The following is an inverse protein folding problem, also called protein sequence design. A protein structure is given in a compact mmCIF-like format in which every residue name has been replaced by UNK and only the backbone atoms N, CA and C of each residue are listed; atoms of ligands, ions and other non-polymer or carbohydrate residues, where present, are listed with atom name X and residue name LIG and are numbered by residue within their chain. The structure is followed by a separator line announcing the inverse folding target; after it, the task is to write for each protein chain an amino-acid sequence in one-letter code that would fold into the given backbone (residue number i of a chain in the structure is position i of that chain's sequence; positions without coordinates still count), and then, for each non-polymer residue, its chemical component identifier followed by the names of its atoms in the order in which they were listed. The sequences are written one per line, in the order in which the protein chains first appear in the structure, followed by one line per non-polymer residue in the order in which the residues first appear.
data_IF_209152614937
#
_entry.id   IF_209152614937
#
_cell.length_a   1.000
_cell.length_b   1.000
_cell.length_c   1.000
_cell.angle_alpha   90.00
_cell.angle_beta   90.00
_cell.angle_gamma   90.00
#
_symmetry.space_group_name_H-M   'P 1'
#
loop_
_entity.id
_entity.type
_entity.pdbx_description
1 polymer ?
#
# COMPACT_ATOMS: atom_id res chain seq x y z
N UNK A 1 1.62 -1.78 -22.00
CA UNK A 1 -0.22 -1.70 -20.84
C UNK A 1 0.14 -1.42 -19.56
N UNK A 2 -0.56 -1.32 -18.95
CA UNK A 2 -0.70 -0.76 -17.65
C UNK A 2 -1.00 -2.31 -16.67
N UNK A 3 0.10 -2.30 -16.00
CA UNK A 3 -0.68 -4.40 -15.14
C UNK A 3 -1.41 -3.85 -14.28
N UNK A 4 -2.44 -2.73 -13.89
CA UNK A 4 -2.86 -2.46 -12.87
C UNK A 4 -4.16 -1.87 -13.79
N UNK A 5 -5.23 -2.30 -13.08
CA UNK A 5 -7.02 -1.41 -13.32
C UNK A 5 -7.11 -0.16 -13.50
N UNK A 6 -7.55 0.52 -14.37
CA UNK A 6 -7.36 2.07 -14.91
C UNK A 6 -7.67 2.92 -13.34
N UNK A 7 -8.57 2.25 -13.15
CA UNK A 7 -9.42 2.71 -11.85
C UNK A 7 -8.03 2.92 -10.42
N UNK A 8 -7.39 1.82 -10.46
CA UNK A 8 -6.84 1.87 -9.21
C UNK A 8 -5.26 2.82 -9.42
N UNK A 9 -5.36 2.91 -10.56
CA UNK A 9 -3.98 3.72 -11.21
C UNK A 9 -4.37 5.14 -11.13
N UNK A 10 -5.56 5.47 -11.44
CA UNK A 10 -5.84 6.85 -11.36
C UNK A 10 -5.79 7.19 -9.43
N UNK A 11 -6.60 6.03 -8.76
CA UNK A 11 -6.24 6.21 -7.51
C UNK A 11 -4.84 7.07 -6.63
N UNK A 12 -3.62 6.03 -7.26
CA UNK A 12 -2.82 5.81 -6.69
C UNK A 12 -1.96 7.34 -6.96
N UNK A 13 -2.43 7.72 -8.03
CA UNK A 13 -1.87 9.08 -8.90
C UNK A 13 -2.92 10.36 -8.12
N UNK A 14 -3.84 10.20 -7.39
CA UNK A 14 -4.69 10.93 -6.62
C UNK A 14 -3.69 12.13 -5.42
N UNK A 15 -3.51 13.36 -5.58
CA UNK A 15 -3.06 13.87 -4.55
C UNK A 15 -3.66 14.34 -3.34
N UNK A 16 -3.54 12.86 -2.52
CA UNK A 16 -4.65 12.55 -1.60
C UNK A 16 -3.68 12.34 -0.27
N UNK A 17 -3.69 12.47 0.68
CA UNK A 17 -3.36 11.44 2.00
C UNK A 17 -3.89 10.07 1.89
N UNK A 18 -2.79 9.22 1.45
CA UNK A 18 -3.20 7.03 0.97
C UNK A 18 -2.90 6.49 2.71
N UNK A 19 -3.65 6.19 3.60
CA UNK A 19 -2.87 5.23 4.74
C UNK A 19 -3.36 3.86 4.10
N UNK A 20 -1.75 3.17 4.91
CA UNK A 20 -1.77 1.61 4.17
C UNK A 20 -1.86 0.96 5.12
N UNK A 21 -2.45 -0.36 5.07
CA UNK A 21 -2.32 -1.32 5.81
C UNK A 21 -1.76 -2.29 5.15
N UNK A 22 -0.68 -3.42 5.59
CA UNK A 22 0.21 -4.23 5.05
C UNK A 22 -0.80 -5.51 5.93
N UNK A 23 -0.73 -6.89 5.24
CA UNK A 23 -1.06 -7.96 6.27
C UNK A 23 -0.19 -9.43 5.44
N UNK A 24 0.22 -10.42 6.03
CA UNK A 24 0.45 -11.42 5.99
C UNK A 24 0.22 -12.83 6.97
N UNK A 25 -0.23 -13.66 5.96
CA UNK A 25 -0.67 -14.75 7.20
C UNK A 25 0.02 -16.09 7.08
N UNK A 26 0.49 -16.64 7.71
CA UNK A 26 1.19 -18.05 7.87
C UNK A 26 -0.33 -18.85 7.78
N UNK A 27 -0.06 -20.13 6.83
CA UNK A 27 -1.03 -21.10 7.60
C UNK A 27 -1.29 -21.48 8.15
N UNK A 28 -2.78 -21.21 8.63
CA UNK A 28 -3.07 -21.91 10.00
C UNK A 28 -2.76 -20.70 11.28
N UNK A 29 -2.52 -19.76 10.85
CA UNK A 29 -1.72 -18.53 11.80
C UNK A 29 -3.01 -17.52 11.87
N UNK A 30 -3.15 -16.46 13.00
CA UNK A 30 -3.22 -15.14 12.27
C UNK A 30 -2.92 -14.05 11.56
N UNK A 31 -3.22 -13.41 10.76
CA UNK A 31 -2.35 -12.52 10.11
C UNK A 31 -1.54 -11.60 11.06
N UNK A 32 -0.50 -11.42 10.75
CA UNK A 32 0.51 -10.11 10.94
C UNK A 32 -0.11 -8.92 10.24
N UNK A 33 -0.16 -7.84 10.77
CA UNK A 33 -0.49 -6.65 10.45
C UNK A 33 0.59 -5.59 11.05
N UNK A 34 0.74 -4.26 9.75
CA UNK A 34 1.41 -2.99 9.91
C UNK A 34 1.01 -2.06 8.89
N UNK A 35 1.42 -0.87 9.68
CA UNK A 35 1.42 0.52 8.67
C UNK A 35 2.39 0.74 7.74
N UNK A 36 1.72 0.75 7.14
CA UNK A 36 2.60 1.67 5.62
C UNK A 36 2.21 3.60 5.51
N UNK A 37 3.46 3.76 5.11
CA UNK A 37 3.80 5.78 5.64
C UNK A 37 3.83 5.84 3.98
N UNK A 38 3.86 5.07 3.15
CA UNK A 38 3.76 5.74 1.53
C UNK A 38 3.92 4.66 0.82
N UNK A 39 3.76 4.46 -0.69
CA UNK A 39 3.87 3.86 -1.64
C UNK A 39 4.25 4.08 -3.04
N UNK A 40 4.85 3.34 -3.74
CA UNK A 40 5.43 3.60 -4.72
C UNK A 40 4.98 2.97 -6.20
N UNK A 41 4.22 2.77 -6.61
CA UNK A 41 4.17 1.64 -8.23
C UNK A 41 5.11 1.92 -9.34
N UNK A 42 5.24 0.58 -9.58
CA UNK A 42 6.27 0.06 -10.17
C UNK A 42 5.35 -0.36 -11.58
N UNK A 43 5.10 0.46 -12.55
CA UNK A 43 4.19 -0.07 -13.39
C UNK A 43 3.88 -1.33 -14.72
N UNK A 44 5.54 -0.70 -15.01
CA UNK A 44 6.20 -1.97 -16.21
C UNK A 44 6.63 -3.55 -15.88
N UNK A 45 6.37 -3.57 -13.97
CA UNK A 45 6.64 -4.68 -13.16
C UNK A 45 5.83 -5.32 -12.42
N UNK A 46 4.54 -5.17 -12.67
CA UNK A 46 2.87 -4.92 -11.70
C UNK A 46 3.88 -5.30 -10.23
N UNK A 47 5.16 -4.16 -9.94
CA UNK A 47 5.38 -3.88 -8.35
C UNK A 47 4.70 -3.10 -7.66
N UNK A 48 4.33 -3.05 -6.23
CA UNK A 48 3.97 -1.49 -5.29
C UNK A 48 5.18 -2.12 -4.45
N UNK A 49 6.02 -0.93 -4.28
CA UNK A 49 6.76 -0.75 -2.92
C UNK A 49 5.69 -0.09 -1.69
N UNK A 50 6.07 -0.95 -0.49
CA UNK A 50 5.36 -0.30 0.53
C UNK A 50 6.30 0.10 1.55
N UNK A 51 6.76 1.58 1.97
CA UNK A 51 7.14 2.19 2.64
C UNK A 51 6.87 1.62 4.04
N UNK A 52 7.62 1.20 5.26
CA UNK A 52 6.79 0.71 6.46
C UNK A 52 8.35 1.00 7.31
N UNK A 53 7.86 1.44 8.92
CA UNK A 53 8.99 1.43 10.00
C UNK A 53 9.91 0.33 9.92
N UNK A 54 11.48 0.15 10.19
CA UNK A 54 11.92 -0.95 10.43
C UNK A 54 11.37 -1.64 11.48
N UNK A 55 10.98 -1.19 12.61
CA UNK A 55 10.43 -2.19 13.83
C UNK A 55 9.28 -2.82 13.72
N UNK A 56 8.32 -2.29 12.55
CA UNK A 56 6.85 -3.17 11.84
C UNK A 56 7.80 -3.89 11.10
N UNK A 57 8.66 -3.73 10.28
CA UNK A 57 9.20 -4.91 9.23
C UNK A 57 9.60 -6.26 10.36
N UNK A 58 10.33 -5.34 11.02
CA UNK A 58 10.76 -7.03 11.89
C UNK A 58 10.07 -7.78 12.30
N UNK A 59 8.59 -7.64 12.81
CA UNK A 59 7.68 -8.37 13.02
C UNK A 59 6.65 -8.99 11.94
N UNK A 60 6.63 -8.41 10.87
CA UNK A 60 6.39 -8.67 9.71
C UNK A 60 7.37 -9.59 8.96
N UNK A 61 8.35 -9.77 8.57
CA UNK A 61 9.49 -10.75 8.47
C UNK A 61 9.12 -12.28 8.57
N UNK A 62 9.65 -12.00 10.28
CA UNK A 62 9.31 -13.25 10.64
C UNK A 62 8.00 -13.64 10.13
N UNK A 63 6.89 -13.43 9.59
CA UNK A 63 6.29 -14.16 8.66
C UNK A 63 5.90 -14.32 7.41
N UNK A 64 6.70 -13.65 6.71
CA UNK A 64 6.87 -13.47 5.69
C UNK A 64 8.14 -14.55 4.76
N UNK A 65 7.50 -15.40 3.90
CA UNK A 65 9.20 -16.00 3.18
C UNK A 65 8.67 -15.45 1.51
N UNK A 66 9.86 -15.93 0.70
CA UNK A 66 9.53 -16.15 -0.72
C UNK A 66 8.67 -17.04 -0.85
N UNK A 67 7.72 -15.84 -2.05
CA UNK A 67 6.54 -16.15 -2.30
C UNK A 67 5.51 -16.10 -1.58
N UNK A 68 5.69 -16.40 -0.14
CA UNK A 68 4.28 -15.78 0.27
C UNK A 68 3.17 -14.89 -0.04
N UNK A 69 2.12 -14.94 0.03
CA UNK A 69 1.24 -13.47 0.25
C UNK A 69 1.23 -12.52 0.76
N UNK A 70 1.08 -11.40 0.37
CA UNK A 70 1.12 -9.76 0.65
C UNK A 70 -0.02 -9.61 0.17
N UNK A 71 -1.38 -8.60 1.65
CA UNK A 71 -2.03 -8.13 0.88
C UNK A 71 -1.82 -6.11 1.74
N UNK A 72 -2.27 -5.51 0.82
CA UNK A 72 -2.04 -3.99 1.35
C UNK A 72 -3.68 -3.12 0.74
N UNK A 73 -4.11 -3.11 2.32
CA UNK A 73 -5.12 -2.09 1.97
C UNK A 73 -4.67 -0.28 1.73
N UNK A 74 -4.80 0.18 0.73
CA UNK A 74 -4.62 1.82 0.56
C UNK A 74 -5.92 2.31 0.49
N UNK A 75 -6.26 3.18 1.59
CA UNK A 75 -7.64 4.30 1.58
C UNK A 75 -7.19 5.23 1.38
N UNK A 76 -7.85 5.99 0.82
CA UNK A 76 -7.59 7.51 0.77
C UNK A 76 -8.68 8.58 1.77
N UNK A 77 -7.31 8.92 2.75
CA UNK A 77 -8.23 9.66 3.88
C UNK A 77 -8.96 10.70 3.74
N UNK A 78 -9.55 11.41 2.34
CA UNK A 78 -10.64 11.90 2.31
C UNK A 78 -11.63 11.89 2.02
N UNK A 79 -12.07 10.92 1.20
CA UNK A 79 -13.41 10.37 0.64
C UNK A 79 -13.27 8.67 0.67
N UNK A 80 -12.83 8.20 1.77
CA UNK A 80 -12.53 6.51 1.96
C UNK A 80 -12.77 5.96 0.64
N UNK A 81 -12.06 6.28 -0.28
CA UNK A 81 -12.35 5.72 -1.63
C UNK A 81 -10.71 4.28 -1.05
N UNK A 82 -11.18 3.28 -1.50
CA UNK A 82 -9.96 1.77 -1.15
C UNK A 82 -10.20 0.97 -1.88
N UNK A 83 -8.44 0.37 -1.74
CA UNK A 83 -8.34 -1.13 -3.20
C UNK A 83 -7.37 -1.68 -1.48
N UNK A 84 -7.99 -2.69 -2.08
CA UNK A 84 -7.34 -3.93 -1.46
C UNK A 84 -6.04 -4.51 -2.74
N UNK A 85 -4.73 -4.71 -2.56
CA UNK A 85 -3.96 -5.30 -3.48
C UNK A 85 -3.57 -6.34 -3.18
N UNK A 86 -3.30 -7.33 -3.49
CA UNK A 86 -3.06 -9.24 -3.11
C UNK A 86 -2.26 -9.40 -4.13
N UNK A 87 -0.90 -9.62 -3.61
CA UNK A 87 0.11 -10.29 -4.41
C UNK A 87 1.27 -11.21 -4.02
N UNK A 88 2.21 -11.77 -4.93
CA UNK A 88 3.33 -11.97 -3.78
C UNK A 88 4.16 -11.48 -3.64
N UNK A 89 4.53 -11.37 -2.08
CA UNK A 89 6.43 -10.81 -1.76
C UNK A 89 7.07 -11.21 -2.53
N UNK A 90 7.94 -9.83 -2.79
CA UNK A 90 9.17 -9.37 -4.14
C UNK A 90 10.02 -8.79 -3.36
N UNK A 91 10.76 -9.32 -2.46
CA UNK A 91 11.38 -8.94 -1.76
C UNK A 91 11.67 -7.30 -0.22
N UNK A 92 12.66 -6.91 -0.10
CA UNK A 92 12.43 -5.97 0.67
C UNK A 92 14.04 -5.02 0.38
N UNK A 93 13.92 -3.80 0.39
CA UNK A 93 15.26 -3.02 0.69
C UNK A 93 15.22 -2.02 1.37
N UNK A 94 16.64 -1.47 1.84
CA UNK A 94 16.52 -0.23 2.78
C UNK A 94 16.12 0.59 1.99
N UNK A 95 15.49 1.76 2.59
CA UNK A 95 15.23 3.35 1.78
C UNK A 95 16.20 4.06 1.45
N UNK A 96 15.49 4.23 -0.07
CA UNK A 96 16.52 4.84 -1.14
C UNK A 96 16.21 6.19 -1.01
N UNK A 97 17.46 7.04 -1.70
CA UNK A 97 17.50 8.69 -1.33
C UNK A 97 16.25 9.19 -2.25
N UNK A 98 15.44 8.23 -3.62
CA UNK A 98 14.60 8.45 -4.47
C UNK A 98 13.42 8.07 -4.35
N UNK A 99 13.17 7.83 -2.54
CA UNK A 99 12.05 7.37 -2.12
C UNK A 99 11.43 8.59 -0.95
N UNK A 100 12.77 9.41 -0.83
CA UNK A 100 12.42 10.36 0.59
C UNK A 100 11.30 11.80 -0.15
N UNK A 101 11.17 11.71 -1.40
CA UNK A 101 10.29 12.50 -2.12
C UNK A 101 8.48 11.95 -1.92
N UNK A 102 8.33 11.12 -1.79
CA UNK A 102 7.07 10.29 -1.50
C UNK A 102 6.60 10.56 0.19
N UNK A 103 7.27 10.18 0.88
CA UNK A 103 7.23 10.36 2.13
C UNK A 103 6.94 11.64 2.77
N UNK A 104 7.64 12.74 2.20
CA UNK A 104 7.49 13.83 2.62
C UNK A 104 6.57 14.67 1.54
N UNK A 105 6.03 13.98 0.39
CA UNK A 105 4.67 14.27 -0.07
C UNK A 105 3.21 13.70 0.76
N UNK A 106 3.30 12.59 1.30
CA UNK A 106 2.51 12.04 1.93
C UNK A 106 2.21 12.87 3.19
N UNK A 107 4.07 13.19 3.66
CA UNK A 107 3.52 14.27 5.07
C UNK A 107 2.88 15.03 4.93
N UNK A 108 2.79 15.93 3.75
CA UNK A 108 2.39 17.55 3.49
C UNK A 108 0.85 16.78 3.10
N UNK A 109 1.10 16.14 2.17
CA UNK A 109 -0.85 16.48 2.03
C UNK A 109 -1.83 15.57 3.39
N UNK A 110 -1.03 14.93 4.08
CA UNK A 110 -1.62 14.51 5.65
C UNK A 110 -1.72 16.09 6.42
N UNK A 111 -0.79 16.80 6.37
CA UNK A 111 -0.77 18.41 7.28
C UNK A 111 -1.64 19.32 6.32
N UNK A 112 -2.26 19.40 5.25
CA UNK A 112 -2.73 20.05 4.99
C UNK A 112 -4.27 19.62 4.86
N UNK A 113 -4.84 18.03 5.03
CA UNK A 113 -5.91 17.54 5.62
C UNK A 113 -6.03 17.54 6.49
N UNK A 114 -5.87 17.16 7.67
CA UNK A 114 -5.64 16.92 8.86
C UNK A 114 -4.64 17.45 9.48
N UNK A 115 -4.40 18.79 9.84
CA UNK A 115 -3.64 19.50 10.81
C UNK A 115 -2.97 19.03 12.26
N UNK A 116 -3.88 18.42 12.80
CA UNK A 116 -3.99 17.64 14.33
C UNK A 116 -3.53 16.44 14.22
N UNK A 117 -3.39 15.66 12.87
CA UNK A 117 -3.19 14.59 13.19
C UNK A 117 -1.29 14.27 12.93
N UNK A 118 -0.63 15.26 12.72
CA UNK A 118 0.94 15.53 11.89
C UNK A 118 1.72 14.88 12.56
N UNK A 119 1.89 14.80 14.34
CA UNK A 119 2.30 14.69 14.80
C UNK A 119 2.73 13.20 15.07
N UNK A 120 1.33 12.56 14.34
CA UNK A 120 1.27 10.98 14.24
C UNK A 120 1.64 10.37 13.32
N UNK A 121 2.50 11.04 12.35
CA UNK A 121 3.00 11.10 10.86
C UNK A 121 4.08 10.83 10.69
N UNK A 122 4.79 11.66 11.94
CA UNK A 122 6.59 12.37 11.49
C UNK A 122 7.41 10.67 11.66
N UNK A 123 7.69 10.67 10.18
CA UNK A 123 8.93 9.13 9.90
C UNK A 123 9.84 9.95 9.85
N UNK A 124 11.00 8.98 10.03
CA UNK A 124 12.57 9.31 9.42
C UNK A 124 12.40 8.39 8.44
N UNK A 125 12.93 8.85 7.17
CA UNK A 125 13.59 7.74 6.27
C UNK A 125 14.66 6.65 6.54
N UNK A 126 15.40 7.37 7.59
CA UNK A 126 16.19 6.30 7.47
C UNK A 126 16.01 4.59 8.24
N UNK A 127 14.90 4.95 9.39
CA UNK A 127 14.23 4.29 9.86
C UNK A 127 13.05 3.53 9.29
N UNK A 128 13.10 3.74 7.82
CA UNK A 128 11.99 2.94 6.91
C UNK A 128 12.43 1.54 6.10
N UNK A 129 11.59 0.88 5.82
CA UNK A 129 12.13 -0.06 4.58
C UNK A 129 11.25 -0.28 3.34
N UNK A 130 11.32 -0.47 2.56
CA UNK A 130 10.53 -0.67 1.59
C UNK A 130 10.34 -2.23 0.89
N UNK A 131 8.86 -2.65 1.15
CA UNK A 131 8.53 -3.84 0.95
C UNK A 131 7.84 -3.85 -0.38
N UNK A 132 8.97 -5.21 -1.44
CA UNK A 132 8.27 -5.63 -2.45
C UNK A 132 6.81 -6.13 -2.64
N UNK A 133 5.74 -5.67 -3.17
CA UNK A 133 4.55 -6.51 -3.83
C UNK A 133 4.14 -7.29 -5.06
N UNK A 134 4.33 -8.13 -5.82
CA UNK A 134 4.00 -8.08 -7.02
C UNK A 134 3.07 -8.42 -7.30
N UNK A 135 1.90 -7.28 -7.56
CA UNK A 135 0.74 -7.29 -7.64
C UNK A 135 0.05 -8.38 -8.59
N UNK A 136 -1.01 -9.48 -7.92
CA UNK A 136 -1.79 -10.24 -8.78
C UNK A 136 -3.07 -9.70 -8.62
N UNK A 137 -3.48 -9.13 -7.72
CA UNK A 137 -4.86 -9.11 -8.14
C UNK A 137 -5.60 -7.59 -6.91
N UNK A 138 -6.43 -6.83 -7.84
CA UNK A 138 -7.04 -5.33 -6.98
C UNK A 138 -8.53 -5.62 -6.69
N UNK A 139 -8.68 -5.65 -5.71
CA UNK A 139 -9.98 -5.61 -4.95
C UNK A 139 -10.48 -4.41 -4.43
N UNK A 140 -11.72 -3.33 -5.02
CA UNK A 140 -12.40 -2.47 -4.52
C UNK A 140 -12.82 -2.71 -3.18
N UNK A 141 -12.29 -1.41 -2.13
CA UNK A 141 -12.91 -1.88 -0.48
C UNK A 141 -13.62 -0.72 -0.24
N UNK A 142 -14.15 0.31 -1.13
CA UNK A 142 -15.04 1.62 -0.84
C UNK A 142 -16.03 0.97 -0.60
N UNK A 143 -16.58 1.00 0.88
CA UNK A 143 -17.97 1.21 1.67
C UNK A 143 -19.07 1.33 0.64
N UNK A 144 -19.98 0.26 0.08
CA UNK A 144 -20.57 0.00 -0.62
C UNK A 144 -21.04 -1.45 -1.03
N UNK A 145 -22.04 -1.23 -1.88
CA UNK A 145 -22.10 -2.74 -2.51
C UNK A 145 -21.21 -3.63 -3.22
N UNK A 146 -20.28 -2.86 -3.79
CA UNK A 146 -19.26 -3.44 -4.67
C UNK A 146 -17.86 -3.35 -3.84
N UNK A 147 -17.78 -3.40 -2.56
CA UNK A 147 -16.89 -3.72 -1.73
C UNK A 147 -16.73 -4.93 -1.37
N UNK A 148 -15.75 -5.49 -1.87
CA UNK A 148 -15.03 -6.59 -2.05
C UNK A 148 -14.65 -7.27 -3.25
N UNK A 149 -15.58 -6.80 -4.51
CA UNK A 149 -14.95 -7.11 -5.63
C UNK A 149 -13.79 -7.34 -6.50
N UNK A 150 -13.25 -7.90 -7.21
CA UNK A 150 -12.02 -7.73 -8.17
C UNK A 150 -12.37 -6.54 -9.30
N UNK A 151 -11.26 -5.44 -9.70
CA UNK A 151 -11.39 -4.36 -10.01
C UNK A 151 -11.27 -4.74 -11.92
N UNK A 152 -10.41 -5.79 -12.43
CA UNK A 152 -11.00 -6.30 -13.39
C UNK A 152 -11.56 -6.78 -13.66
N UNK A 153 -12.68 -7.62 -13.31
CA UNK A 153 -14.11 -8.07 -13.25
C UNK A 153 -14.78 -6.92 -14.28
N UNK A 154 -15.20 -5.57 -13.82
CA UNK A 154 -15.46 -4.47 -13.93
C UNK A 154 -15.57 -4.52 -15.17
N UNK A 155 -15.34 -5.53 -16.51
CA UNK A 155 -15.48 -4.95 -17.46
C UNK A 155 -17.21 -3.92 -18.10
N UNK A 156 -17.12 -2.97 -18.72
CA UNK A 156 -18.28 -2.33 -18.92
C UNK A 156 -19.31 -3.46 -19.48
N UNK A 157 -20.19 -3.18 -18.32
CA UNK A 157 -21.88 -3.52 -18.81
C UNK A 157 -22.28 -2.16 -20.45
N UNK A 158 -22.15 -2.72 -21.01
CA UNK A 158 -22.67 -2.07 -22.47
C UNK A 158 -24.00 -1.66 -21.96
#
# INVERSE_FOLDING_TARGET
MNAYPDEFVRFLERPVPKFLHLASVRKGQSPICCRGYAARAEYEQSRIWIYILRSQWLRLHEALQPEHWLAVLLTSGVDNESYQVKGQYDGYRPFAKEDHGLLEQQRELTLQTFPQLASLHTVNPVDCFAIGLKAAEVYSQTPGPQAGFLVSERSPRI
#
